data_IF_817561426794
#
_entry.id   IF_817561426794
#
_cell.length_a   1.000
_cell.length_b   1.000
_cell.length_c   1.000
_cell.angle_alpha   90.00
_cell.angle_beta   90.00
_cell.angle_gamma   90.00
#
_symmetry.space_group_name_H-M   'P 1'
#
loop_
_entity.id
_entity.type
_entity.pdbx_description
1 polymer ?
#
# COMPACT_ATOMS: atom_id res chain seq x y z
N UNK A 1 -5.08 -6.67 -2.73
CA UNK A 1 -4.82 -6.96 -1.37
C UNK A 1 -4.45 -5.52 -0.63
N UNK A 2 -4.98 -5.48 0.46
CA UNK A 2 -5.82 -3.80 1.08
C UNK A 2 -5.21 -3.89 2.42
N UNK A 3 -4.33 -2.61 2.87
CA UNK A 3 -3.73 -2.55 3.40
C UNK A 3 -4.19 -2.80 5.11
N UNK A 4 -5.90 -2.83 4.90
CA UNK A 4 -6.30 -3.81 6.07
C UNK A 4 -6.17 -4.72 6.34
N UNK A 5 -5.40 -5.85 5.32
CA UNK A 5 -5.18 -7.38 5.25
C UNK A 5 -4.03 -7.79 5.57
N UNK A 6 -3.21 -6.52 5.74
CA UNK A 6 -1.77 -6.99 6.38
C UNK A 6 -1.49 -6.72 7.63
N UNK A 7 -1.68 -7.55 8.35
CA UNK A 7 -1.62 -7.15 9.97
C UNK A 7 -0.18 -6.51 10.24
N UNK A 8 -0.29 -5.37 11.20
CA UNK A 8 0.31 -4.48 11.92
C UNK A 8 1.22 -3.66 11.04
N UNK A 9 2.71 -3.57 11.22
CA UNK A 9 3.09 -2.60 10.41
C UNK A 9 2.75 -0.91 9.93
N UNK A 10 2.36 -0.40 11.01
CA UNK A 10 1.31 0.80 10.92
C UNK A 10 2.46 1.98 10.60
N UNK A 11 3.64 1.80 11.15
CA UNK A 11 4.68 3.02 10.99
C UNK A 11 5.02 2.79 9.24
N UNK A 12 4.75 1.69 8.74
CA UNK A 12 5.41 1.56 7.36
C UNK A 12 4.19 1.90 6.84
N UNK A 13 2.96 1.43 6.69
CA UNK A 13 1.75 2.16 6.07
C UNK A 13 1.48 3.34 6.29
N UNK A 14 1.33 4.03 7.21
CA UNK A 14 1.17 5.45 7.42
C UNK A 14 2.43 6.27 6.75
N UNK A 15 3.91 5.97 6.72
CA UNK A 15 4.91 6.22 6.25
C UNK A 15 4.63 6.05 4.68
N UNK A 16 4.19 5.25 3.78
CA UNK A 16 4.09 5.20 2.22
C UNK A 16 2.62 5.99 1.96
N UNK A 17 1.50 5.67 2.86
CA UNK A 17 0.42 6.41 2.53
C UNK A 17 0.83 8.22 2.77
N UNK A 18 1.74 8.48 3.84
CA UNK A 18 1.61 10.02 3.38
C UNK A 18 2.72 10.46 2.66
N UNK A 19 3.88 9.75 2.14
CA UNK A 19 4.98 10.09 1.23
C UNK A 19 3.79 10.19 -0.57
N UNK A 20 2.34 9.08 -0.52
CA UNK A 20 1.80 9.13 -1.95
C UNK A 20 1.03 10.35 -1.56
N UNK A 21 0.58 10.49 -1.26
CA UNK A 21 -0.74 11.60 -0.28
C UNK A 21 0.41 13.31 -0.85
N UNK A 22 1.42 13.33 -0.35
CA UNK A 22 2.42 14.16 -0.72
C UNK A 22 2.90 14.32 -2.05
N UNK A 23 2.64 13.45 -3.13
CA UNK A 23 3.11 13.23 -4.28
C UNK A 23 4.24 12.85 -4.19
N UNK A 24 4.87 12.46 -3.65
CA UNK A 24 6.41 12.15 -2.92
C UNK A 24 6.53 10.61 -3.16
N UNK A 25 6.41 10.32 -4.48
CA UNK A 25 6.71 8.47 -4.88
C UNK A 25 8.11 8.72 -5.02
N UNK A 26 9.07 7.31 -4.25
CA UNK A 26 10.19 7.28 -4.92
C UNK A 26 9.98 6.43 -6.58
N UNK A 27 11.07 6.46 -7.44
CA UNK A 27 11.24 5.60 -8.40
C UNK A 27 11.12 3.96 -8.27
N UNK A 28 11.90 3.53 -7.08
CA UNK A 28 11.59 2.54 -6.62
C UNK A 28 12.06 2.54 -4.90
N UNK A 29 10.91 1.31 -4.70
CA UNK A 29 10.73 0.93 -3.48
C UNK A 29 11.14 -0.17 -3.25
N UNK A 30 12.47 -0.72 -2.38
CA UNK A 30 13.15 -2.32 -1.88
C UNK A 30 11.93 -2.17 -0.63
N UNK A 31 11.22 -3.38 -0.58
CA UNK A 31 10.92 -4.16 0.58
C UNK A 31 11.88 -5.41 0.87
N UNK A 32 12.42 -5.12 2.37
CA UNK A 32 12.73 -6.39 2.28
C UNK A 32 12.43 -6.49 4.00
N UNK A 33 12.41 -8.19 3.99
CA UNK A 33 12.00 -8.72 5.52
C UNK A 33 12.28 -10.08 5.70
N UNK A 34 12.56 -10.81 6.91
CA UNK A 34 12.21 -12.67 6.91
C UNK A 34 10.92 -13.05 6.36
N UNK A 35 11.18 -14.01 6.32
CA UNK A 35 10.27 -14.70 5.43
C UNK A 35 8.71 -15.15 6.25
N UNK A 36 7.61 -14.12 5.74
CA UNK A 36 6.09 -14.61 6.66
C UNK A 36 6.12 -12.87 7.33
N UNK A 37 7.01 -12.06 7.05
CA UNK A 37 7.15 -10.73 7.21
C UNK A 37 5.65 -9.94 7.14
N UNK A 38 5.36 -10.29 6.07
CA UNK A 38 4.11 -9.64 4.84
C UNK A 38 4.73 -8.55 4.00
N UNK A 39 6.01 -8.66 3.54
CA UNK A 39 6.61 -7.72 2.85
C UNK A 39 6.25 -7.48 1.24
N UNK A 40 5.83 -8.96 0.85
CA UNK A 40 5.23 -8.91 -0.34
C UNK A 40 3.61 -8.26 -0.51
N UNK A 41 3.17 -8.56 0.41
CA UNK A 41 1.45 -7.79 0.54
C UNK A 41 1.55 -6.63 1.05
N UNK A 42 2.68 -5.88 1.23
CA UNK A 42 2.82 -4.78 1.86
C UNK A 42 3.05 -4.22 0.06
N UNK A 43 4.17 -4.71 -0.79
CA UNK A 43 4.52 -4.18 -1.71
C UNK A 43 3.13 -4.06 -2.94
N UNK A 44 2.35 -5.03 -2.86
CA UNK A 44 1.34 -4.99 -3.68
C UNK A 44 0.04 -4.36 -3.42
N UNK A 45 0.03 -4.28 -2.16
CA UNK A 45 -0.92 -3.13 -1.59
C UNK A 45 -0.75 -1.71 -1.58
N UNK A 46 0.52 -1.48 -1.78
CA UNK A 46 1.09 -0.26 -2.08
C UNK A 46 1.13 0.14 -3.62
N UNK A 47 1.52 -0.87 -4.33
CA UNK A 47 1.05 -0.61 -5.74
C UNK A 47 -0.40 -0.08 -6.21
N UNK A 48 -1.51 -1.59 -5.91
CA UNK A 48 -2.57 -0.93 -5.56
C UNK A 48 -3.02 0.58 -5.05
N UNK A 49 -2.26 1.15 -4.06
CA UNK A 49 -3.13 2.32 -3.68
C UNK A 49 -2.47 3.70 -4.53
N UNK A 50 -1.19 3.24 -5.03
CA UNK A 50 -0.63 4.47 -6.56
C UNK A 50 -2.11 3.93 -6.95
N UNK A 51 -1.52 3.11 -8.27
CA UNK A 51 -2.25 3.05 -9.06
C UNK A 51 -4.10 3.04 -9.43
N UNK A 52 -4.80 2.85 -8.51
CA UNK A 52 -5.81 2.94 -7.98
C UNK A 52 -6.47 4.51 -7.53
N UNK A 53 -5.38 5.70 -7.25
CA UNK A 53 -5.19 6.95 -6.67
C UNK A 53 -6.13 6.99 -5.75
N UNK A 54 -6.14 6.31 -4.41
CA UNK A 54 -6.92 5.94 -3.35
C UNK A 54 -5.81 7.00 -2.57
N UNK A 55 -7.13 7.57 -1.44
CA UNK A 55 -6.48 8.71 -0.46
C UNK A 55 -7.16 8.36 0.83
N UNK A 56 -6.30 9.06 1.75
CA UNK A 56 -6.82 9.20 3.27
C UNK A 56 -6.23 7.55 3.47
N UNK A 57 -5.14 6.96 3.18
CA UNK A 57 -4.54 5.69 3.95
C UNK A 57 -5.23 5.05 3.97
N UNK A 58 -6.05 4.35 2.97
CA UNK A 58 -6.69 3.16 3.04
C UNK A 58 -6.96 2.73 1.07
N UNK A 59 -7.26 1.39 1.11
CA UNK A 59 -7.37 0.67 -0.01
C UNK A 59 -8.84 0.98 -0.33
N UNK A 60 -10.01 1.73 -0.10
CA UNK A 60 -10.94 2.02 -0.30
C UNK A 60 -11.69 3.38 -1.09
N UNK A 61 -10.58 3.47 -2.05
CA UNK A 61 -11.13 4.74 -2.76
C UNK A 61 -12.61 4.58 -4.20
N UNK A 62 -13.01 5.42 -4.58
CA UNK A 62 -13.88 5.64 -5.21
C UNK A 62 -13.70 4.19 -6.36
N UNK A 63 -12.43 4.18 -7.46
CA UNK A 63 -12.16 2.79 -7.82
C UNK A 63 -12.20 1.31 -7.31
N UNK A 64 -13.48 0.84 -7.22
CA UNK A 64 -13.91 -0.55 -6.58
C UNK A 64 -13.62 -1.37 -7.56
N UNK A 65 -13.41 -1.64 -8.85
CA UNK A 65 -13.26 -2.11 -9.75
C UNK A 65 -11.41 -2.63 -9.86
N UNK A 66 -10.79 -1.45 -9.23
CA UNK A 66 -9.23 -1.31 -9.09
C UNK A 66 -8.78 -2.12 -7.51
N UNK A 67 -9.88 -1.78 -6.96
CA UNK A 67 -9.84 -2.60 -5.45
C UNK A 67 -9.65 -3.81 -4.89
N UNK A 68 -10.58 -4.67 -6.83
CA UNK A 68 -10.79 -5.73 -6.12
C UNK A 68 -9.77 -7.05 -6.30
N UNK A 69 -10.16 -8.15 -5.86
CA UNK A 69 -9.07 -8.92 -5.16
C UNK A 69 -8.87 -9.99 -6.19
N UNK A 70 -7.67 -10.18 -6.97
CA UNK A 70 -7.09 -11.49 -7.48
C UNK A 70 -7.22 -12.58 -6.93
#
# INVERSE_FOLDING_TARGET
>A
MQFSEILGQEHIKSHLTKSANLGRIPHAQLFVGPEGSGTLPMAIAYAQYLICSNQNGENSGSNEACNLKF
#
